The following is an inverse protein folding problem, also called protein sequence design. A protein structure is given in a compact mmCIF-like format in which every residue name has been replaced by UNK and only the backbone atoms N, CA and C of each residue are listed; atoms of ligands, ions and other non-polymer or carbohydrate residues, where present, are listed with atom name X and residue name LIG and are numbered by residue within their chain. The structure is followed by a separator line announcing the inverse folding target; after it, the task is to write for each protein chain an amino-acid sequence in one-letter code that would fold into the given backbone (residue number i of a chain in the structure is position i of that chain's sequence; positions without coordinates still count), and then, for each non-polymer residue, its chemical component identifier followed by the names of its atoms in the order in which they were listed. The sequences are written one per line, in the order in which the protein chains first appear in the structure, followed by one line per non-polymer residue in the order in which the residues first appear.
data_IF_217151271501
#
_entry.id   IF_217151271501
#
_cell.length_a   1.000
_cell.length_b   1.000
_cell.length_c   1.000
_cell.angle_alpha   90.00
_cell.angle_beta   90.00
_cell.angle_gamma   90.00
#
_symmetry.space_group_name_H-M   'P 1'
#
loop_
_entity.id
_entity.type
_entity.pdbx_description
1 polymer ?
#
# COMPACT_ATOMS: atom_id res chain seq x y z
N UNK A 1 -4.82 11.93 -20.60
CA UNK A 1 -5.33 10.64 -21.67
C UNK A 1 -6.42 10.93 -22.45
N UNK A 2 -6.50 10.55 -23.72
CA UNK A 2 -7.44 10.09 -24.78
C UNK A 2 -8.20 8.88 -24.21
N UNK A 3 -9.41 9.68 -24.19
CA UNK A 3 -10.51 8.66 -23.18
C UNK A 3 -10.33 7.71 -22.15
N UNK A 4 -9.58 8.48 -21.09
CA UNK A 4 -8.80 7.69 -20.14
C UNK A 4 -8.11 6.72 -20.04
N UNK A 5 -7.59 5.84 -21.32
CA UNK A 5 -6.96 4.69 -21.48
C UNK A 5 -5.33 5.37 -21.57
N UNK A 6 -4.53 4.42 -21.70
CA UNK A 6 -2.95 4.39 -21.60
C UNK A 6 -2.81 4.63 -22.88
N UNK A 7 -1.64 5.59 -23.37
CA UNK A 7 -0.84 6.08 -24.56
C UNK A 7 -0.76 4.94 -25.03
N UNK A 8 -0.69 4.82 -26.73
CA UNK A 8 -0.61 3.32 -27.88
C UNK A 8 0.95 3.30 -27.32
N UNK A 9 2.03 3.95 -27.32
CA UNK A 9 2.88 4.00 -27.30
C UNK A 9 3.35 3.10 -26.05
N UNK A 10 2.98 3.20 -24.97
CA UNK A 10 2.93 2.30 -23.52
C UNK A 10 2.35 1.09 -24.10
N UNK A 11 1.48 0.51 -25.20
CA UNK A 11 0.69 -0.23 -25.43
C UNK A 11 1.77 -1.39 -26.15
N UNK A 12 3.00 -1.12 -27.01
CA UNK A 12 3.58 -1.18 -27.41
C UNK A 12 4.47 -2.84 -27.26
N UNK A 13 4.44 -3.81 -28.08
CA UNK A 13 5.23 -4.55 -28.00
C UNK A 13 6.79 -5.11 -27.69
N UNK A 14 6.93 -3.85 -28.42
CA UNK A 14 8.86 -3.86 -29.06
C UNK A 14 8.72 -2.67 -27.67
N UNK A 15 8.77 -2.18 -26.41
CA UNK A 15 9.39 -1.20 -25.84
C UNK A 15 11.02 -0.62 -25.73
N UNK A 16 10.94 0.13 -25.46
CA UNK A 16 12.62 0.56 -25.42
C UNK A 16 13.51 -0.40 -24.09
N UNK A 17 14.37 -1.04 -24.76
CA UNK A 17 15.67 -2.16 -23.79
C UNK A 17 15.49 -1.45 -22.22
N UNK A 18 15.84 -0.61 -22.06
CA UNK A 18 15.80 0.36 -21.07
C UNK A 18 14.62 1.29 -19.81
N UNK A 19 13.99 0.96 -20.82
CA UNK A 19 12.46 1.38 -19.88
C UNK A 19 11.82 0.29 -19.33
N UNK A 20 12.47 0.44 -17.90
CA UNK A 20 11.95 0.23 -16.75
C UNK A 20 10.83 0.82 -16.11
N UNK A 21 10.26 2.26 -15.74
CA UNK A 21 10.17 3.31 -15.26
C UNK A 21 8.85 3.74 -15.77
N UNK A 22 7.55 3.47 -15.16
CA UNK A 22 6.31 4.00 -15.64
C UNK A 22 5.57 4.69 -15.05
N UNK A 23 5.74 6.20 -14.98
CA UNK A 23 5.26 7.01 -14.73
C UNK A 23 4.05 7.84 -14.68
N UNK A 24 2.70 7.13 -14.02
CA UNK A 24 1.66 8.42 -14.39
C UNK A 24 0.67 9.12 -13.63
N UNK A 25 1.32 10.53 -13.58
CA UNK A 25 0.91 11.16 -12.23
C UNK A 25 -0.14 12.47 -12.60
N UNK A 26 -1.24 12.39 -11.63
CA UNK A 26 -1.90 13.49 -12.33
C UNK A 26 -2.77 13.67 -13.34
N UNK A 27 -3.34 11.98 -14.14
CA UNK A 27 -3.79 11.97 -15.12
C UNK A 27 -5.47 11.56 -15.01
N UNK A 28 -5.94 11.44 -16.36
CA UNK A 28 -7.82 10.98 -16.38
C UNK A 28 -7.35 9.45 -16.39
N UNK A 29 -6.81 8.63 -16.40
CA UNK A 29 -6.01 7.22 -16.56
C UNK A 29 -7.50 6.65 -16.06
N UNK A 30 -8.43 5.79 -16.41
CA UNK A 30 -9.49 5.02 -16.07
C UNK A 30 -9.12 3.44 -16.36
N UNK A 31 -8.27 3.17 -16.67
CA UNK A 31 -7.98 1.78 -17.05
C UNK A 31 -7.08 1.55 -17.95
N UNK A 32 -6.12 0.18 -17.64
CA UNK A 32 -5.20 -0.17 -18.89
C UNK A 32 -5.66 -1.55 -19.42
N UNK A 33 -4.60 -1.69 -20.35
CA UNK A 33 -4.89 -3.13 -21.33
C UNK A 33 -4.71 -4.32 -20.08
N UNK A 34 -5.32 -5.75 -20.51
CA UNK A 34 -5.55 -6.66 -19.71
C UNK A 34 -3.60 -7.31 -19.91
N UNK A 35 -2.92 -6.64 -20.64
CA UNK A 35 -1.61 -7.76 -21.16
C UNK A 35 -0.36 -6.56 -21.35
N UNK A 36 -0.67 -6.05 -19.83
CA UNK A 36 0.64 -4.88 -19.74
C UNK A 36 1.80 -6.12 -19.08
N UNK A 37 1.34 -6.92 -18.62
CA UNK A 37 2.81 -7.60 -18.10
C UNK A 37 3.51 -8.61 -19.09
N UNK A 38 2.91 -8.80 -20.49
CA UNK A 38 3.78 -9.24 -21.47
C UNK A 38 4.65 -8.25 -22.41
N UNK A 39 4.43 -7.36 -22.39
CA UNK A 39 4.82 -6.04 -22.62
C UNK A 39 5.81 -4.96 -21.75
N UNK A 40 5.10 -4.71 -20.77
CA UNK A 40 6.09 -3.67 -19.47
C UNK A 40 7.34 -5.17 -19.44
N UNK A 41 8.25 -4.63 -18.90
CA UNK A 41 9.55 -5.76 -18.45
C UNK A 41 9.13 -5.90 -17.09
N UNK A 42 9.31 -6.95 -16.33
CA UNK A 42 9.18 -7.64 -15.18
C UNK A 42 9.78 -6.91 -14.07
N UNK A 43 9.44 -6.44 -12.89
CA UNK A 43 10.50 -5.44 -11.88
C UNK A 43 10.36 -4.20 -11.86
N UNK A 44 9.93 -3.81 -13.03
CA UNK A 44 9.62 -2.27 -13.33
C UNK A 44 9.18 -1.46 -12.30
N UNK A 45 9.38 -0.34 -12.23
CA UNK A 45 9.12 0.35 -11.07
C UNK A 45 7.33 1.24 -12.08
N UNK A 46 6.19 0.76 -11.50
CA UNK A 46 4.91 1.43 -11.81
C UNK A 46 4.60 2.28 -10.52
N UNK A 47 3.98 3.38 -11.37
CA UNK A 47 3.76 4.78 -10.36
C UNK A 47 2.59 5.17 -11.19
N UNK A 48 1.76 5.00 -11.07
CA UNK A 48 -0.33 5.39 -11.16
C UNK A 48 -0.65 6.19 -10.45
N UNK A 49 -0.29 7.76 -10.35
CA UNK A 49 -1.05 8.21 -8.85
C UNK A 49 -1.92 9.56 -9.47
N UNK A 50 -2.99 9.75 -8.48
CA UNK A 50 -3.76 10.98 -8.97
C UNK A 50 -4.67 10.74 -9.88
N UNK A 51 -4.83 9.38 -10.42
CA UNK A 51 -5.81 9.20 -11.88
C UNK A 51 -7.18 8.74 -11.27
N UNK A 52 -7.15 8.13 -12.24
CA UNK A 52 -9.33 7.28 -11.76
C UNK A 52 -9.45 6.15 -12.17
N UNK A 53 -8.37 5.25 -11.54
CA UNK A 53 -8.57 4.09 -11.49
C UNK A 53 -9.28 3.81 -9.70
N UNK A 54 -10.48 2.99 -10.07
CA UNK A 54 -11.08 1.98 -9.15
C UNK A 54 -11.07 1.12 -8.79
N UNK A 55 -10.53 0.24 -9.44
CA UNK A 55 -9.83 -1.16 -8.85
C UNK A 55 -8.67 -1.41 -9.17
N UNK A 56 -8.32 -2.45 -8.67
CA UNK A 56 -6.38 -2.34 -8.91
C UNK A 56 -6.09 -3.40 -10.28
N UNK A 57 -5.72 -3.16 -11.12
CA UNK A 57 -5.69 -3.95 -12.40
C UNK A 57 -5.02 -4.77 -12.09
N UNK A 58 -5.39 -5.59 -12.50
CA UNK A 58 -4.27 -7.11 -12.26
C UNK A 58 -3.37 -7.26 -13.05
N UNK A 59 -2.95 -6.68 -14.49
CA UNK A 59 -2.30 -7.21 -15.18
C UNK A 59 -1.02 -6.47 -14.47
N UNK A 60 -1.04 -5.05 -13.42
CA UNK A 60 0.06 -4.48 -12.86
C UNK A 60 0.68 -5.54 -11.94
N UNK A 61 -0.47 -6.19 -11.16
CA UNK A 61 0.13 -7.33 -9.96
C UNK A 61 1.18 -8.43 -11.04
N UNK A 62 1.15 -8.75 -11.92
CA UNK A 62 1.83 -9.62 -12.80
C UNK A 62 2.66 -9.00 -13.46
N UNK A 63 3.12 -7.26 -13.43
CA UNK A 63 4.75 -7.24 -13.68
C UNK A 63 5.00 -7.02 -12.69
N UNK A 64 4.81 -7.19 -11.43
CA UNK A 64 5.79 -8.31 -10.84
C UNK A 64 6.87 -6.56 -10.26
N UNK A 65 5.77 -5.08 -9.77
CA UNK A 65 7.08 -4.62 -9.62
C UNK A 65 7.75 -4.03 -8.45
N UNK A 66 8.56 -3.67 -8.62
CA UNK A 66 10.15 -3.37 -7.87
C UNK A 66 9.51 -2.19 -6.39
N UNK A 67 8.44 -1.22 -7.22
CA UNK A 67 8.20 -0.33 -6.32
C UNK A 67 6.60 0.27 -7.38
N UNK A 68 5.94 0.06 -6.48
CA UNK A 68 4.01 0.07 -6.67
C UNK A 68 3.72 1.23 -6.21
N UNK A 69 2.96 1.96 -6.77
CA UNK A 69 2.62 2.75 -6.90
C UNK A 69 1.45 3.90 -6.92
N UNK A 70 -0.04 3.17 -6.42
CA UNK A 70 -1.69 3.80 -6.93
C UNK A 70 -2.40 4.86 -6.20
N UNK A 71 -1.41 5.53 -5.13
CA UNK A 71 -1.61 6.73 -4.18
C UNK A 71 -3.04 7.88 -4.74
N UNK A 72 -3.83 8.24 -4.74
CA UNK A 72 -4.64 9.15 -4.97
C UNK A 72 -5.65 8.54 -6.16
N UNK A 73 -5.52 7.02 -6.03
CA UNK A 73 -6.80 6.97 -7.32
C UNK A 73 -8.38 6.62 -6.43
N UNK A 74 -9.30 6.58 -6.71
CA UNK A 74 -10.63 6.17 -6.21
C UNK A 74 -10.96 4.46 -6.11
N UNK A 75 -9.40 4.00 -5.71
CA UNK A 75 -9.65 2.34 -5.48
C UNK A 75 -10.27 2.79 -4.21
N UNK A 76 -11.14 1.55 -3.96
CA UNK A 76 -11.88 1.09 -2.70
C UNK A 76 -11.93 -0.40 -2.59
N UNK A 77 -11.40 -1.20 -2.81
CA UNK A 77 -11.09 -2.48 -2.60
C UNK A 77 -9.40 -3.08 -3.25
N UNK A 78 -8.84 -3.90 -2.49
CA UNK A 78 -7.35 -4.35 -2.73
C UNK A 78 -7.53 -5.80 -2.85
N UNK A 79 -7.01 -6.25 -3.94
CA UNK A 79 -6.61 -8.00 -3.67
C UNK A 79 -5.83 -8.15 -3.05
N UNK A 80 -5.32 -9.52 -2.54
CA UNK A 80 -4.91 -9.64 -1.70
C UNK A 80 -3.39 -10.08 -2.01
N UNK A 81 -3.62 -10.18 -3.70
CA UNK A 81 -2.35 -9.85 -4.31
C UNK A 81 -0.93 -9.37 -4.65
N UNK A 82 -1.72 -8.03 -4.14
CA UNK A 82 -0.94 -7.07 -4.18
C UNK A 82 0.17 -6.90 -2.90
N UNK A 83 0.10 -7.72 -1.83
CA UNK A 83 0.94 -7.66 -1.09
C UNK A 83 1.88 -8.87 -1.43
N UNK A 84 1.65 -9.80 -2.62
CA UNK A 84 2.06 -11.15 -2.34
C UNK A 84 3.36 -10.76 -3.44
N UNK A 85 3.43 -9.59 -4.30
CA UNK A 85 4.23 -9.56 -5.46
C UNK A 85 5.87 -9.76 -4.98
N UNK A 86 6.61 -10.83 -5.47
CA UNK A 86 7.56 -10.68 -5.27
C UNK A 86 8.57 -9.84 -6.18
N UNK A 87 9.70 -9.25 -5.30
CA UNK A 87 10.47 -8.46 -5.50
C UNK A 87 9.75 -7.22 -5.10
N UNK A 88 8.36 -6.64 -4.75
CA UNK A 88 8.10 -5.49 -4.18
C UNK A 88 8.76 -5.11 -3.22
N UNK A 89 9.30 -4.22 -2.84
CA UNK A 89 9.58 -3.24 -1.56
C UNK A 89 9.05 -2.25 -1.04
N UNK A 90 8.16 -1.34 -2.06
CA UNK A 90 7.72 -0.36 -1.57
C UNK A 90 5.83 -0.39 -1.93
N UNK A 91 4.99 -0.51 -1.56
CA UNK A 91 3.45 -0.08 -1.69
C UNK A 91 2.85 1.14 -1.92
N UNK A 92 2.30 1.99 -2.37
CA UNK A 92 1.82 2.96 -2.39
C UNK A 92 0.31 3.03 -2.03
N UNK A 93 -0.58 2.92 -1.43
CA UNK A 93 -2.54 2.69 -1.55
C UNK A 93 -2.64 4.03 -0.57
N UNK A 94 -1.65 5.11 -0.26
CA UNK A 94 -2.53 6.33 0.38
C UNK A 94 -3.03 7.07 -0.42
N UNK A 95 -4.46 7.97 0.12
CA UNK A 95 -5.12 9.00 -0.31
C UNK A 95 -6.39 7.99 -1.75
N UNK A 96 -6.45 6.54 -1.18
CA UNK A 96 -7.71 5.98 -1.79
C UNK A 96 -9.06 5.96 -0.80
N UNK A 97 -9.98 5.49 -1.48
CA UNK A 97 -10.99 5.32 -0.74
C UNK A 97 -11.28 3.93 -0.17
N UNK A 98 -9.95 3.42 0.21
CA UNK A 98 -10.09 2.05 0.93
C UNK A 98 -10.53 2.12 2.23
N UNK A 99 -11.10 1.23 2.85
CA UNK A 99 -11.59 1.20 4.33
C UNK A 99 -10.60 0.05 5.36
N UNK A 100 -10.41 -0.77 4.62
CA UNK A 100 -9.25 -1.90 5.45
C UNK A 100 -8.32 -2.80 4.41
N UNK A 101 -7.29 -3.30 4.73
CA UNK A 101 -6.52 -3.98 4.15
C UNK A 101 -7.18 -5.49 4.03
N UNK A 102 -6.78 -6.38 3.03
CA UNK A 102 -7.28 -7.71 2.56
C UNK A 102 -6.79 -8.34 3.81
N UNK A 103 -7.72 -9.30 4.35
CA UNK A 103 -7.53 -10.56 5.24
C UNK A 103 -6.62 -11.32 4.85
N UNK A 104 -7.01 -12.27 3.89
CA UNK A 104 -6.43 -13.23 3.63
C UNK A 104 -4.84 -13.48 2.37
N UNK A 105 -4.09 -12.53 3.62
CA UNK A 105 -2.48 -12.00 2.67
C UNK A 105 -2.12 -13.56 3.42
N UNK A 106 -1.70 -14.67 2.51
CA UNK A 106 -1.49 -15.60 2.27
C UNK A 106 0.01 -15.92 2.15
N UNK A 107 0.88 -15.20 1.17
CA UNK A 107 2.26 -15.20 1.41
C UNK A 107 2.69 -13.59 1.17
N UNK A 108 3.19 -13.12 2.29
CA UNK A 108 3.44 -11.70 2.22
C UNK A 108 5.06 -11.69 1.84
N UNK A 109 5.18 -10.47 0.62
CA UNK A 109 6.85 -10.82 0.03
C UNK A 109 7.60 -10.30 1.06
N UNK A 110 8.75 -11.18 1.11
CA UNK A 110 9.52 -11.21 1.23
C UNK A 110 10.36 -9.82 1.21
N UNK A 111 10.38 -9.56 0.17
CA UNK A 111 10.77 -7.93 -0.19
C UNK A 111 10.39 -6.97 0.05
N UNK A 112 9.36 -6.70 0.41
CA UNK A 112 8.19 -5.70 1.16
C UNK A 112 8.53 -4.75 2.30
N UNK A 113 9.60 -3.97 2.54
CA UNK A 113 9.56 -3.16 3.42
C UNK A 113 8.65 -1.97 3.83
N UNK A 114 8.12 -1.14 2.93
CA UNK A 114 6.98 0.22 3.35
C UNK A 114 5.88 -0.22 2.44
N UNK A 115 4.67 -0.21 3.27
CA UNK A 115 3.58 -0.10 3.12
C UNK A 115 2.58 1.89 3.29
N UNK A 116 2.81 2.85 2.62
CA UNK A 116 2.03 3.48 2.48
C UNK A 116 0.70 3.69 2.21
N UNK A 117 -0.32 3.88 3.44
CA UNK A 117 -1.82 4.04 3.46
C UNK A 117 -2.45 5.10 4.16
N UNK A 118 -1.33 6.54 4.27
CA UNK A 118 -2.01 7.34 4.09
C UNK A 118 -2.85 8.18 3.89
N UNK A 119 -3.60 8.99 4.44
CA UNK A 119 -4.89 9.46 4.35
C UNK A 119 -6.31 8.63 3.82
N UNK A 120 -6.37 7.37 3.96
CA UNK A 120 -7.02 6.29 3.74
C UNK A 120 -8.12 6.60 5.14
N UNK A 121 -9.27 5.44 5.30
CA UNK A 121 -10.30 5.12 6.17
C UNK A 121 -9.55 4.37 6.54
N UNK A 122 -8.89 3.83 6.94
CA UNK A 122 -8.17 2.11 7.25
C UNK A 122 -8.24 2.67 9.03
N UNK A 123 -8.99 1.85 9.97
CA UNK A 123 -9.48 1.84 11.17
C UNK A 123 -8.83 0.69 11.75
N UNK A 124 -8.39 -0.31 11.13
CA UNK A 124 -7.92 -1.66 12.12
C UNK A 124 -6.36 -2.01 10.74
N UNK A 125 -5.99 -3.11 11.63
CA UNK A 125 -5.06 -3.87 10.78
C UNK A 125 -5.09 -5.48 11.21
N UNK A 126 -4.68 -6.20 10.16
CA UNK A 126 -5.31 -7.45 10.44
C UNK A 126 -3.43 -8.03 10.83
N UNK A 127 -3.59 -9.24 11.75
CA UNK A 127 -2.35 -10.14 12.10
C UNK A 127 -1.18 -10.28 11.08
N UNK A 128 -1.12 -10.55 10.06
CA UNK A 128 -0.22 -10.54 8.97
C UNK A 128 0.75 -9.54 8.50
N UNK A 129 -0.21 -7.96 9.43
CA UNK A 129 0.43 -6.79 9.78
C UNK A 129 1.78 -6.65 10.77
N UNK A 130 2.25 -7.98 11.40
CA UNK A 130 2.59 -8.04 12.44
C UNK A 130 3.94 -8.53 12.03
N UNK A 131 4.13 -9.41 10.54
CA UNK A 131 4.87 -10.04 9.97
C UNK A 131 6.23 -8.27 9.29
N UNK A 132 5.09 -7.40 8.85
CA UNK A 132 5.68 -6.55 8.26
C UNK A 132 6.61 -5.95 9.65
N UNK A 133 6.16 -6.01 10.74
CA UNK A 133 7.07 -4.83 11.88
C UNK A 133 7.75 -6.04 12.51
N UNK A 134 7.65 -7.35 12.47
CA UNK A 134 8.80 -8.19 12.82
C UNK A 134 10.25 -8.74 12.04
N UNK A 135 10.38 -8.34 10.72
CA UNK A 135 11.23 -8.88 10.05
C UNK A 135 12.45 -8.21 9.99
N UNK A 136 13.50 -8.22 10.22
CA UNK A 136 14.87 -7.81 10.07
C UNK A 136 15.09 -7.14 8.52
N UNK A 137 15.31 -6.16 8.47
CA UNK A 137 15.86 -5.51 7.20
C UNK A 137 16.83 -6.10 6.51
N UNK A 138 16.97 -6.84 5.38
CA UNK A 138 18.41 -7.57 4.71
C UNK A 138 19.29 -6.21 4.34
N UNK A 139 18.38 -4.88 4.31
CA UNK A 139 19.46 -3.18 4.03
C UNK A 139 19.50 -2.25 5.02
N UNK A 140 19.39 -2.78 6.43
CA UNK A 140 19.06 -1.92 7.66
C UNK A 140 18.00 -0.74 7.45
N UNK A 141 16.96 -1.04 6.67
CA UNK A 141 15.81 -0.08 6.53
C UNK A 141 14.71 -0.46 7.19
N UNK A 142 14.24 -0.18 8.15
CA UNK A 142 13.10 -0.92 8.86
C UNK A 142 11.77 -0.22 8.18
N UNK A 143 11.30 -1.81 7.97
CA UNK A 143 10.18 -2.36 7.46
C UNK A 143 8.87 -1.36 8.60
N UNK A 144 7.64 -0.61 7.51
CA UNK A 144 7.39 0.23 8.34
C UNK A 144 5.64 0.25 7.78
N UNK A 145 4.90 0.76 8.17
CA UNK A 145 4.05 1.24 7.97
C UNK A 145 3.54 2.80 7.86
N UNK A 146 3.13 3.39 6.76
CA UNK A 146 2.82 4.62 7.01
C UNK A 146 1.52 5.10 6.77
N UNK A 147 0.81 5.45 8.07
CA UNK A 147 -0.66 5.66 8.32
C UNK A 147 -1.23 7.10 8.77
N UNK A 148 -0.48 8.13 8.78
CA UNK A 148 -0.68 8.97 9.10
C UNK A 148 -1.95 9.74 7.92
N UNK A 149 -3.19 10.49 8.97
CA UNK A 149 -4.46 10.36 8.67
C UNK A 149 -5.42 9.48 8.32
N UNK A 150 -5.02 8.32 9.11
CA UNK A 150 -6.16 7.62 9.07
C UNK A 150 -6.94 7.34 10.52
N UNK A 151 -8.22 6.65 9.96
CA UNK A 151 -8.92 6.86 10.93
C UNK A 151 -7.77 5.76 12.60
N UNK A 152 -7.59 4.84 12.25
CA UNK A 152 -6.41 4.55 13.11
C UNK A 152 -5.48 5.20 14.24
N UNK A 153 -5.14 6.19 13.15
CA UNK A 153 -4.09 6.68 14.05
C UNK A 153 -4.40 7.89 14.56
N UNK A 154 -6.11 8.34 14.26
CA UNK A 154 -7.17 9.72 14.81
C UNK A 154 -6.93 8.71 16.54
N UNK A 155 -7.74 7.14 16.01
CA UNK A 155 -7.50 6.68 17.48
C UNK A 155 -6.48 6.51 18.44
N UNK A 156 -5.35 5.86 17.51
CA UNK A 156 -4.04 5.50 18.58
C UNK A 156 -3.45 7.12 19.68
N UNK A 157 -4.39 8.49 18.38
CA UNK A 157 -3.37 9.72 19.65
C UNK A 157 -4.15 9.82 21.01
N UNK A 158 -6.20 9.20 20.45
CA UNK A 158 -6.96 9.01 21.87
C UNK A 158 -6.55 8.88 22.88
N UNK A 159 -5.78 7.13 22.45
CA UNK A 159 -5.14 6.22 23.40
C UNK A 159 -4.05 7.02 24.32
N UNK A 160 -3.53 7.42 23.32
CA UNK A 160 -1.78 7.99 23.43
C UNK A 160 -1.71 9.00 24.90
N UNK A 161 -3.24 10.18 24.24
CA UNK A 161 -3.50 10.68 25.40
C UNK A 161 -4.23 10.97 26.39
N UNK A 162 -4.69 9.54 26.24
CA UNK A 162 -5.31 8.99 27.68
C UNK A 162 -7.03 9.49 27.28
N UNK A 163 -7.44 9.85 26.75
CA UNK A 163 -9.07 9.86 25.81
C UNK A 163 -9.71 9.23 25.59
N UNK A 164 -9.19 8.53 25.16
CA UNK A 164 -9.48 6.66 24.93
C UNK A 164 -8.66 5.66 25.29
N UNK A 165 -9.54 4.47 25.79
CA UNK A 165 -8.81 3.02 26.12
C UNK A 165 -8.64 1.67 25.26
N UNK A 166 -9.21 2.16 23.59
CA UNK A 166 -9.22 1.00 22.76
C UNK A 166 -9.43 1.81 21.66
N UNK A 167 -9.13 1.13 20.33
CA UNK A 167 -9.36 1.68 19.33
C UNK A 167 -11.16 1.73 19.24
N UNK A 168 -11.63 2.13 17.95
CA UNK A 168 -12.79 2.05 17.82
C UNK A 168 -13.55 1.17 16.94
N UNK A 169 -12.71 0.47 16.20
CA UNK A 169 -12.70 -0.62 15.83
C UNK A 169 -13.61 -1.80 16.54
N UNK A 170 -14.45 -2.51 15.94
CA UNK A 170 -15.28 -3.78 16.32
C UNK A 170 -14.10 -4.61 16.87
N UNK A 171 -13.66 -5.02 18.00
CA UNK A 171 -12.59 -6.09 18.08
C UNK A 171 -12.84 -7.40 17.74
N UNK A 172 -11.92 -7.97 16.86
CA UNK A 172 -11.46 -9.18 16.56
C UNK A 172 -10.37 -9.96 16.65
N UNK A 173 -10.62 -10.98 16.47
CA UNK A 173 -9.07 -12.18 17.41
C UNK A 173 -7.82 -11.95 16.16
N UNK A 174 -8.26 -11.44 14.91
CA UNK A 174 -7.36 -11.82 13.66
C UNK A 174 -6.50 -10.40 13.53
N UNK A 175 -6.79 -9.20 14.45
CA UNK A 175 -6.14 -8.32 14.82
C UNK A 175 -4.81 -8.58 15.07
N UNK A 176 -3.87 -7.42 14.10
CA UNK A 176 -2.62 -7.34 14.68
C UNK A 176 -2.42 -6.97 16.38
N UNK A 177 -1.46 -8.19 16.72
CA UNK A 177 -1.13 -8.50 18.01
C UNK A 177 -0.55 -7.16 18.14
N UNK A 178 0.41 -6.29 17.58
CA UNK A 178 1.29 -5.22 18.01
C UNK A 178 0.62 -3.50 17.91
N UNK A 179 -0.41 -3.83 16.30
CA UNK A 179 -0.92 -2.23 16.31
C UNK A 179 -2.18 -2.12 16.97
N UNK A 180 -3.11 -3.41 16.80
CA UNK A 180 -4.34 -3.06 17.76
C UNK A 180 -4.11 -3.18 18.76
N UNK A 181 -3.00 -3.26 19.95
CA UNK A 181 -3.59 -3.73 21.50
C UNK A 181 -2.61 -2.23 21.67
N UNK A 182 -3.47 -1.50 22.57
CA UNK A 182 -3.02 0.36 22.86
C UNK A 182 -2.12 -0.04 23.72
N UNK A 183 -1.33 -1.02 24.58
CA UNK A 183 -0.16 -0.46 25.42
C UNK A 183 0.83 -0.87 24.50
N UNK A 184 1.13 -1.73 23.00
CA UNK A 184 2.23 -1.87 22.44
C UNK A 184 2.14 -1.04 21.75
N UNK A 185 0.37 -0.33 21.05
CA UNK A 185 0.71 0.16 19.97
C UNK A 185 1.52 1.24 20.07
N UNK A 186 1.48 2.12 21.38
CA UNK A 186 2.27 3.32 21.55
C UNK A 186 3.79 3.44 21.80
N UNK A 187 4.42 2.16 22.09
CA UNK A 187 5.60 1.85 22.05
C UNK A 187 7.02 2.62 21.46
N UNK A 188 7.76 3.06 21.61
CA UNK A 188 9.27 4.16 20.99
C UNK A 188 9.40 2.99 19.73
N UNK A 189 9.82 2.09 19.81
CA UNK A 189 9.76 0.85 18.96
C UNK A 189 8.58 0.75 17.43
N UNK A 190 7.07 0.67 17.81
CA UNK A 190 6.90 0.61 17.39
C UNK A 190 6.73 2.20 16.78
N UNK A 191 6.78 2.95 17.08
CA UNK A 191 6.54 4.08 16.24
C UNK A 191 7.76 4.31 15.10
N UNK A 192 8.82 3.62 15.19
CA UNK A 192 9.92 3.70 14.73
C UNK A 192 9.73 2.80 13.32
N UNK A 193 8.39 2.24 13.52
CA UNK A 193 7.94 1.27 12.02
C UNK A 193 6.41 1.82 11.70
N UNK A 194 6.03 2.61 12.45
CA UNK A 194 4.62 3.16 12.55
C UNK A 194 4.64 4.52 12.23
N UNK A 195 4.90 4.97 11.04
CA UNK A 195 4.62 6.31 10.95
C UNK A 195 3.69 7.27 10.86
N UNK A 196 3.17 7.83 11.88
CA UNK A 196 2.01 8.94 12.23
C UNK A 196 2.34 10.21 11.66
N UNK A 197 2.03 10.64 10.51
CA UNK A 197 2.22 12.29 10.53
C UNK A 197 1.23 12.81 11.01
N UNK A 198 1.52 13.24 12.65
CA UNK A 198 0.23 14.44 13.25
C UNK A 198 0.89 15.36 13.65
N UNK A 199 2.41 15.26 13.67
CA UNK A 199 3.03 16.42 14.41
C UNK A 199 4.08 17.38 13.86
N UNK A 200 2.89 18.28 12.92
CA UNK A 200 3.61 19.36 12.34
C UNK A 200 2.79 20.49 12.07
#
# INVERSE_FOLDING_TARGET
MTNGELPAGFQSSDPPLNLYDYEFCITNLREVPDNLDVKWRAGSIVIIEYSQLQTVPQTLLRVNPSYFSLTGNPISELPPEIFEIEGLTDLGIGDTNIRELPHNVTQLSSTLTSIYVEGTSISYFWSWTDEILGRESVRNVPRAIYAGNTVYCGDLEKILTKSANSFSAVANPDFSSRLMNPPEAGLEGISGHLWTATLL
#
